data_IF_012027106816
#
_entry.id   IF_012027106816
#
_cell.length_a   1.000
_cell.length_b   1.000
_cell.length_c   1.000
_cell.angle_alpha   90.00
_cell.angle_beta   90.00
_cell.angle_gamma   90.00
#
_symmetry.space_group_name_H-M   'P 1'
#
loop_
_entity.id
_entity.type
_entity.pdbx_description
1 polymer ?
#
# COMPACT_ATOMS: atom_id res chain seq x y z
N UNK A 1 -13.26 7.30 34.08
CA UNK A 1 -12.69 8.18 32.80
C UNK A 1 -11.87 7.15 32.22
N UNK A 2 -12.02 5.50 32.05
CA UNK A 2 -11.27 4.68 31.71
C UNK A 2 -12.18 3.92 30.78
N UNK A 3 -12.29 4.02 29.58
CA UNK A 3 -12.87 3.54 28.67
C UNK A 3 -12.47 3.37 27.12
N UNK A 4 -11.65 2.50 26.99
CA UNK A 4 -11.32 1.22 25.29
C UNK A 4 -10.72 2.20 24.56
N UNK A 5 -9.81 2.29 23.75
CA UNK A 5 -8.31 1.24 24.10
C UNK A 5 -9.08 -0.54 23.68
N UNK A 6 -10.25 -0.98 23.34
CA UNK A 6 -10.29 -1.82 22.83
C UNK A 6 -11.35 -2.33 21.45
N UNK A 7 -10.37 -2.06 20.32
CA UNK A 7 -11.12 -2.21 19.20
C UNK A 7 -10.01 -2.49 18.02
N UNK A 8 -8.70 -2.48 18.44
CA UNK A 8 -7.83 -3.01 17.25
C UNK A 8 -7.00 -4.33 17.25
N UNK A 9 -7.50 -5.35 18.88
CA UNK A 9 -6.89 -6.44 18.77
C UNK A 9 -7.85 -7.81 18.89
N UNK A 10 -8.52 -8.07 17.70
CA UNK A 10 -9.52 -9.16 17.64
C UNK A 10 -9.13 -9.84 16.66
N UNK A 11 -7.64 -9.73 15.51
CA UNK A 11 -7.84 -10.95 14.87
C UNK A 11 -5.63 -11.63 14.36
N UNK A 12 -5.64 -11.83 15.73
CA UNK A 12 -4.03 -12.19 15.58
C UNK A 12 -4.66 -13.36 16.91
N UNK A 13 -4.72 -14.27 16.81
CA UNK A 13 -4.65 -15.60 17.60
C UNK A 13 -4.84 -16.62 17.04
N UNK A 14 -3.93 -17.36 16.18
CA UNK A 14 -3.53 -18.81 15.72
C UNK A 14 -2.41 -19.26 15.49
N UNK A 15 -1.48 -19.43 16.29
CA UNK A 15 -0.42 -20.53 15.57
C UNK A 15 -0.56 -21.11 14.86
N UNK A 16 0.08 -21.94 13.84
CA UNK A 16 0.32 -22.99 13.39
C UNK A 16 1.83 -23.10 12.55
N UNK A 17 2.95 -23.40 13.30
CA UNK A 17 4.23 -24.06 12.86
C UNK A 17 4.27 -24.52 11.03
N UNK A 18 5.59 -24.05 10.73
CA UNK A 18 6.36 -24.32 9.99
C UNK A 18 6.28 -25.63 9.18
N UNK A 19 6.16 -25.25 7.65
CA UNK A 19 7.20 -26.18 7.19
C UNK A 19 6.79 -25.86 5.61
N UNK A 20 8.08 -25.76 4.44
CA UNK A 20 8.46 -26.03 2.91
C UNK A 20 7.23 -25.72 1.79
N UNK A 21 8.18 -24.81 1.02
CA UNK A 21 7.93 -24.65 -0.36
C UNK A 21 6.50 -24.90 -1.34
N UNK A 22 5.95 -24.02 -1.41
CA UNK A 22 5.44 -23.43 -2.42
C UNK A 22 4.99 -22.17 -3.49
N UNK A 23 5.42 -22.17 -4.24
CA UNK A 23 4.92 -21.16 -5.26
C UNK A 23 4.58 -20.03 -5.06
N UNK A 24 5.26 -18.97 -5.49
CA UNK A 24 4.80 -17.38 -4.74
C UNK A 24 3.79 -16.96 -6.10
N UNK A 25 2.30 -17.45 -6.08
CA UNK A 25 1.21 -17.72 -6.46
C UNK A 25 0.77 -16.42 -5.52
N UNK A 26 1.32 -14.72 -6.35
CA UNK A 26 0.72 -13.99 -6.10
C UNK A 26 -0.43 -13.78 -6.80
N UNK A 27 -1.61 -14.14 -5.56
CA UNK A 27 -2.90 -14.55 -6.43
C UNK A 27 -3.56 -12.17 -6.70
N UNK A 28 -3.70 -12.52 -7.53
CA UNK A 28 -4.29 -11.51 -7.92
C UNK A 28 -5.80 -11.48 -7.55
N UNK A 29 -6.07 -10.79 -6.81
CA UNK A 29 -7.37 -10.40 -6.20
C UNK A 29 -8.07 -9.93 -6.77
N UNK A 30 -8.94 -11.20 -7.69
CA UNK A 30 -9.77 -10.87 -8.51
C UNK A 30 -10.96 -10.35 -7.70
N UNK A 31 -11.52 -8.71 -7.50
CA UNK A 31 -12.53 -8.10 -6.82
C UNK A 31 -13.31 -9.20 -7.42
N UNK A 32 -14.51 -9.61 -6.89
CA UNK A 32 -15.52 -10.15 -6.56
C UNK A 32 -16.27 -9.35 -7.41
N UNK A 33 -16.93 -9.88 -8.56
CA UNK A 33 -18.23 -9.50 -9.71
C UNK A 33 -18.50 -8.82 -9.15
N UNK A 34 -18.94 -7.33 -9.50
CA UNK A 34 -19.88 -6.68 -8.86
C UNK A 34 -21.79 -6.99 -8.74
N UNK A 35 -22.58 -7.35 -7.70
CA UNK A 35 -23.50 -8.28 -7.39
C UNK A 35 -24.43 -7.70 -8.83
N UNK A 36 -25.48 -8.54 -8.74
CA UNK A 36 -26.21 -7.91 -9.65
C UNK A 36 -26.97 -6.95 -9.04
N UNK A 37 -27.58 -6.08 -10.14
CA UNK A 37 -28.82 -4.98 -9.92
C UNK A 37 -29.77 -5.78 -9.21
N UNK A 38 -30.86 -5.58 -7.88
CA UNK A 38 -31.92 -6.22 -7.82
C UNK A 38 -33.28 -6.20 -8.41
N UNK A 39 -33.11 -5.33 -9.41
CA UNK A 39 -34.78 -4.63 -9.64
C UNK A 39 -35.43 -3.72 -8.68
N UNK A 40 -34.74 -3.47 -7.83
CA UNK A 40 -35.18 -2.64 -6.58
C UNK A 40 -35.26 -0.93 -6.88
N UNK A 41 -36.17 -0.24 -6.12
CA UNK A 41 -36.15 1.48 -6.74
C UNK A 41 -35.29 1.67 -5.54
N UNK A 42 -35.31 1.15 -4.63
CA UNK A 42 -34.22 1.67 -3.48
C UNK A 42 -33.61 0.65 -3.04
N UNK A 43 -32.18 0.99 -2.34
CA UNK A 43 -31.25 0.14 -1.90
C UNK A 43 -30.12 0.00 -2.27
N UNK A 44 -29.10 -0.75 -1.95
CA UNK A 44 -27.13 -0.45 -2.58
C UNK A 44 -27.45 -1.10 -3.92
N UNK A 45 -28.05 -1.74 -4.22
CA UNK A 45 -28.02 -2.87 -5.86
C UNK A 45 -29.27 -2.48 -6.27
N UNK A 46 -29.90 -1.26 -6.04
CA UNK A 46 -30.92 -0.87 -7.10
C UNK A 46 -30.99 -0.57 -8.16
N UNK A 47 -32.00 -0.83 -9.54
CA UNK A 47 -31.98 -0.50 -10.68
C UNK A 47 -31.96 -1.73 -11.45
N UNK A 48 -32.56 -1.57 -12.63
CA UNK A 48 -32.85 -2.46 -13.62
C UNK A 48 -31.73 -3.88 -13.86
N UNK A 49 -32.53 -4.95 -13.57
CA UNK A 49 -31.52 -5.78 -13.58
C UNK A 49 -30.80 -6.45 -15.33
N UNK A 50 -29.87 -6.07 -15.52
CA UNK A 50 -29.01 -5.80 -17.13
C UNK A 50 -27.63 -6.80 -16.76
N UNK A 51 -27.63 -7.58 -18.20
CA UNK A 51 -26.66 -8.39 -18.65
C UNK A 51 -25.65 -7.72 -18.80
N UNK A 52 -24.77 -6.87 -17.85
CA UNK A 52 -23.34 -6.30 -17.91
C UNK A 52 -22.68 -7.00 -18.77
N UNK A 53 -22.04 -6.43 -19.93
CA UNK A 53 -21.04 -7.15 -20.89
C UNK A 53 -19.40 -6.27 -20.50
N UNK A 54 -18.68 -7.11 -20.28
CA UNK A 54 -17.67 -7.29 -19.94
C UNK A 54 -16.70 -6.04 -21.16
N UNK A 55 -16.41 -5.44 -20.88
CA UNK A 55 -15.65 -3.92 -21.31
C UNK A 55 -13.97 -4.51 -21.78
N UNK A 56 -13.29 -4.67 -22.95
CA UNK A 56 -11.50 -4.67 -22.87
C UNK A 56 -11.59 -3.56 -22.04
N UNK A 57 -10.20 -3.54 -21.51
CA UNK A 57 -9.31 -2.79 -20.14
C UNK A 57 -8.96 -1.79 -21.12
N UNK A 58 -9.23 -0.31 -21.22
CA UNK A 58 -8.76 0.72 -22.10
C UNK A 58 -7.38 0.49 -21.40
N UNK A 59 -6.51 1.09 -22.80
CA UNK A 59 -4.73 1.80 -22.45
C UNK A 59 -4.85 2.59 -21.50
N UNK A 60 -5.62 3.78 -21.85
CA UNK A 60 -5.05 4.60 -20.43
C UNK A 60 -5.84 4.49 -19.09
N UNK A 61 -6.38 3.41 -18.77
CA UNK A 61 -6.49 2.76 -17.49
C UNK A 61 -5.28 2.27 -16.74
N UNK A 62 -4.26 1.96 -17.88
CA UNK A 62 -2.90 1.72 -17.62
C UNK A 62 -1.88 3.16 -16.73
N UNK A 63 -2.02 4.06 -16.99
CA UNK A 63 -1.50 4.97 -16.31
C UNK A 63 -1.16 4.79 -15.14
N UNK A 64 0.30 4.60 -15.16
CA UNK A 64 0.80 4.73 -13.49
C UNK A 64 1.51 3.22 -13.35
N UNK A 65 1.21 1.98 -14.25
CA UNK A 65 1.66 0.91 -14.11
C UNK A 65 3.26 1.10 -14.78
N UNK A 66 4.38 0.50 -13.98
CA UNK A 66 5.91 0.84 -14.46
C UNK A 66 6.57 -0.34 -14.77
N UNK A 67 7.16 -0.31 -16.02
CA UNK A 67 7.91 -1.31 -16.87
C UNK A 67 8.46 -1.51 -16.21
N UNK A 68 9.60 -2.87 -16.35
CA UNK A 68 10.83 -3.66 -16.35
C UNK A 68 11.87 -2.79 -16.30
N UNK A 69 11.88 -2.18 -17.45
CA UNK A 69 12.64 -0.83 -18.08
C UNK A 69 13.37 0.42 -17.08
N UNK A 70 11.93 0.39 -16.97
CA UNK A 70 11.74 2.18 -15.84
C UNK A 70 11.80 1.33 -14.44
N UNK A 71 11.76 0.53 -13.77
CA UNK A 71 11.56 0.14 -12.37
C UNK A 71 13.88 0.51 -12.33
N UNK A 72 14.32 -0.42 -13.47
CA UNK A 72 15.97 -1.01 -13.39
C UNK A 72 16.19 0.31 -13.45
N UNK A 73 15.90 1.44 -14.25
CA UNK A 73 16.59 2.88 -14.31
C UNK A 73 16.44 3.68 -13.23
N UNK A 74 15.01 3.56 -12.19
CA UNK A 74 14.65 4.60 -11.13
C UNK A 74 15.55 3.92 -9.50
N UNK A 75 16.12 2.17 -10.05
CA UNK A 75 16.98 1.94 -9.05
C UNK A 75 18.37 2.44 -8.99
N UNK A 76 18.87 2.32 -10.31
CA UNK A 76 20.29 2.72 -10.42
C UNK A 76 20.72 4.17 -10.14
N UNK A 77 19.40 5.04 -10.27
CA UNK A 77 19.23 6.63 -10.16
C UNK A 77 19.70 6.88 -8.67
N UNK A 78 18.65 5.71 -7.67
CA UNK A 78 18.84 6.08 -6.27
C UNK A 78 20.70 5.80 -5.54
N UNK A 79 21.03 4.63 -5.90
CA UNK A 79 22.35 4.10 -5.87
C UNK A 79 22.97 5.61 -6.14
N UNK A 80 23.45 6.11 -7.56
CA UNK A 80 24.00 7.35 -7.52
C UNK A 80 23.79 8.29 -7.08
N UNK A 81 22.56 8.59 -6.91
CA UNK A 81 22.48 10.09 -6.41
C UNK A 81 22.63 10.19 -4.86
N UNK A 82 21.99 9.25 -4.07
CA UNK A 82 21.78 9.03 -2.80
C UNK A 82 21.07 9.60 -2.28
N UNK A 83 20.75 9.76 -0.39
CA UNK A 83 19.50 10.35 -0.41
C UNK A 83 19.44 12.14 0.03
N UNK A 84 18.39 12.46 -0.57
CA UNK A 84 18.02 14.16 -0.02
C UNK A 84 18.43 14.20 1.70
N UNK A 85 18.47 15.59 1.93
CA UNK A 85 18.77 15.75 3.17
C UNK A 85 17.58 15.85 4.43
N UNK A 86 16.33 15.87 3.46
CA UNK A 86 14.81 15.33 4.51
C UNK A 86 14.63 13.83 4.69
N UNK A 87 15.19 13.30 3.74
CA UNK A 87 15.06 12.09 3.54
C UNK A 87 16.28 10.95 4.69
N UNK A 88 17.68 11.45 5.10
CA UNK A 88 18.19 11.55 6.12
C UNK A 88 17.61 11.91 7.50
N UNK A 89 17.11 12.91 7.90
CA UNK A 89 16.24 13.25 8.65
C UNK A 89 15.26 12.42 8.83
N UNK A 90 14.51 11.69 7.60
CA UNK A 90 13.66 10.14 8.27
C UNK A 90 13.87 9.09 8.96
N UNK A 91 15.42 8.95 7.98
CA UNK A 91 15.92 7.72 8.61
C UNK A 91 16.40 7.69 9.88
N UNK A 92 16.98 8.59 10.45
CA UNK A 92 17.59 9.13 11.45
C UNK A 92 16.14 9.31 12.92
N UNK A 93 15.02 9.24 12.38
CA UNK A 93 14.00 9.56 13.08
C UNK A 93 13.45 8.14 13.03
N UNK A 94 13.66 6.76 12.44
CA UNK A 94 12.69 6.08 12.55
C UNK A 94 13.72 5.02 12.83
N UNK A 95 15.10 5.66 13.31
CA UNK A 95 15.76 4.44 14.13
C UNK A 95 15.77 4.47 15.20
N UNK A 96 15.41 5.87 15.81
CA UNK A 96 15.26 5.85 17.19
C UNK A 96 13.53 5.03 17.39
N UNK A 97 12.86 4.85 16.25
CA UNK A 97 11.88 4.35 16.57
C UNK A 97 10.39 5.59 17.10
N UNK A 98 10.67 6.85 16.14
CA UNK A 98 9.74 8.22 16.43
C UNK A 98 8.57 7.93 15.50
N UNK A 99 7.83 7.02 15.00
CA UNK A 99 7.60 7.30 13.97
C UNK A 99 6.41 8.08 13.47
N UNK A 100 5.56 8.49 14.39
CA UNK A 100 4.66 9.93 14.64
C UNK A 100 5.63 10.96 14.42
N UNK A 101 6.97 11.43 14.44
CA UNK A 101 7.41 12.55 14.02
C UNK A 101 7.97 12.53 12.97
N UNK A 102 8.18 11.45 12.62
CA UNK A 102 8.88 11.46 11.18
C UNK A 102 7.63 11.40 10.20
N UNK A 103 6.25 11.05 10.48
CA UNK A 103 5.18 11.47 9.65
C UNK A 103 4.96 12.94 9.76
N UNK A 104 4.92 13.39 10.76
CA UNK A 104 4.80 14.89 11.35
C UNK A 104 5.89 15.88 9.99
N UNK A 105 6.84 15.72 9.78
CA UNK A 105 8.27 16.02 9.33
C UNK A 105 7.68 15.77 7.62
N UNK A 106 7.41 14.49 7.59
CA UNK A 106 6.96 13.99 5.92
C UNK A 106 6.05 14.64 5.52
N UNK A 107 4.92 14.94 6.43
CA UNK A 107 3.53 15.83 5.89
C UNK A 107 3.74 17.42 5.62
N UNK A 108 4.53 18.04 6.39
CA UNK A 108 5.25 19.39 6.40
C UNK A 108 6.06 19.32 5.09
N UNK A 109 6.62 18.51 4.75
CA UNK A 109 7.67 18.57 3.73
C UNK A 109 6.95 18.09 2.39
N UNK A 110 5.74 17.18 2.10
CA UNK A 110 5.32 17.16 0.80
C UNK A 110 3.78 17.27 0.68
N UNK A 111 3.39 17.88 2.19
CA UNK A 111 1.78 18.44 2.00
C UNK A 111 1.11 17.45 2.52
N UNK A 112 0.64 16.26 2.27
CA UNK A 112 -0.37 15.48 2.29
C UNK A 112 -0.26 14.13 3.03
N UNK A 113 -1.05 13.43 3.89
CA UNK A 113 -0.35 12.60 4.67
C UNK A 113 -0.53 11.05 3.68
N UNK A 114 -1.20 11.14 2.63
CA UNK A 114 -1.01 9.62 1.80
C UNK A 114 0.96 9.52 1.07
N UNK A 115 1.03 10.58 0.95
CA UNK A 115 2.45 11.35 0.51
C UNK A 115 3.24 10.41 1.60
N UNK A 116 3.68 11.19 2.60
CA UNK A 116 3.64 10.96 3.69
C UNK A 116 3.96 9.29 4.19
N UNK A 117 2.70 8.66 4.55
CA UNK A 117 3.05 7.51 4.37
C UNK A 117 3.63 6.63 3.44
N UNK A 118 3.89 6.95 2.33
CA UNK A 118 4.65 6.28 1.01
C UNK A 118 5.99 6.36 1.23
N UNK A 119 6.36 7.85 1.64
CA UNK A 119 7.61 8.11 1.73
C UNK A 119 8.08 7.62 3.35
N UNK A 120 7.59 7.29 4.20
CA UNK A 120 8.49 6.66 5.83
C UNK A 120 8.15 4.89 5.06
N UNK A 121 7.55 4.65 4.60
CA UNK A 121 7.47 3.19 3.91
C UNK A 121 8.54 2.96 2.43
N UNK A 122 9.15 4.22 2.22
CA UNK A 122 10.15 4.03 1.18
C UNK A 122 11.35 4.00 1.94
N UNK A 123 11.57 4.80 2.88
CA UNK A 123 12.41 5.10 3.97
C UNK A 123 12.66 3.85 4.68
N UNK A 124 11.42 3.10 5.31
CA UNK A 124 11.65 1.84 6.28
C UNK A 124 12.01 0.64 5.70
N UNK A 125 12.13 0.51 4.00
CA UNK A 125 12.50 -0.36 3.21
C UNK A 125 13.89 -0.31 2.92
N UNK A 126 14.18 1.17 2.62
CA UNK A 126 15.67 1.24 2.66
C UNK A 126 16.63 0.69 4.05
N UNK A 127 15.80 0.83 5.17
CA UNK A 127 16.62 0.36 6.56
C UNK A 127 16.59 -0.88 6.26
N UNK A 128 15.60 -1.47 5.96
CA UNK A 128 15.50 -3.02 5.88
C UNK A 128 16.68 -4.00 5.10
N UNK A 129 17.02 -3.10 3.63
CA UNK A 129 17.72 -3.61 3.00
C UNK A 129 19.34 -3.29 3.60
N UNK A 130 19.62 -2.44 4.43
CA UNK A 130 20.90 -2.06 4.73
C UNK A 130 20.92 -2.89 5.80
N UNK A 131 20.23 -3.18 7.15
CA UNK A 131 20.65 -4.31 7.41
C UNK A 131 20.50 -5.96 7.45
N UNK A 132 20.22 -6.05 5.84
CA UNK A 132 20.25 -7.28 5.55
C UNK A 132 21.64 -7.61 4.67
#
# INVERSE_FOLDING_TARGET
MEMERREWDRERGCTVVVTAVSSCLRLEQVMAPPQPNTGLFVGLNKGHIVTKKELAPRPSARKGKTSKRVHFVRNLIREVAGFAPYEKRITELLRVGKDKRALKLAKRKLGTHKRAKKKREEMSNVLRKIKK
#
